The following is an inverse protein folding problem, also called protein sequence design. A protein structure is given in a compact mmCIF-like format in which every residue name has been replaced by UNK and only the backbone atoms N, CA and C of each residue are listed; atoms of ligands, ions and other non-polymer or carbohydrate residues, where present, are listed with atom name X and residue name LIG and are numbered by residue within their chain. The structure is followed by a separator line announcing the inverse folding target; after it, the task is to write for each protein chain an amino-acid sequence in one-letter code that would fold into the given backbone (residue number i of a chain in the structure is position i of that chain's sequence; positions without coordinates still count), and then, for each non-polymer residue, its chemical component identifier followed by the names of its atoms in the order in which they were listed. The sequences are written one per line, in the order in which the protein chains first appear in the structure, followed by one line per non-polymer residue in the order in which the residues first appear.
data_IF_971190603446
#
_entry.id   IF_971190603446
#
_cell.length_a   1.000
_cell.length_b   1.000
_cell.length_c   1.000
_cell.angle_alpha   90.00
_cell.angle_beta   90.00
_cell.angle_gamma   90.00
#
_symmetry.space_group_name_H-M   'P 1'
#
loop_
_entity.id
_entity.type
_entity.pdbx_description
1 polymer ?
#
# COMPACT_ATOMS: atom_id res chain seq x y z
N UNK A 1 16.77 51.71 32.44
CA UNK A 1 17.20 50.21 32.11
C UNK A 1 16.41 49.85 31.24
N UNK A 2 17.03 49.94 29.77
CA UNK A 2 15.98 49.88 28.21
C UNK A 2 16.26 48.12 28.30
N UNK A 3 15.27 47.45 28.10
CA UNK A 3 15.04 46.12 27.59
C UNK A 3 15.35 45.80 26.23
N UNK A 4 15.68 44.92 26.01
CA UNK A 4 16.63 44.91 24.44
C UNK A 4 15.01 44.22 23.62
N UNK A 5 14.61 45.13 23.03
CA UNK A 5 13.77 44.48 21.80
C UNK A 5 14.06 43.02 20.67
N UNK A 6 14.15 42.34 21.52
CA UNK A 6 14.02 40.88 20.68
C UNK A 6 13.44 40.65 19.15
N UNK A 7 13.94 40.62 18.07
CA UNK A 7 13.86 40.75 16.52
C UNK A 7 12.84 40.08 16.07
N UNK A 8 11.98 40.61 16.32
CA UNK A 8 10.58 39.75 15.66
C UNK A 8 10.44 39.17 14.48
N UNK A 9 11.36 39.59 13.85
CA UNK A 9 11.67 38.51 11.96
C UNK A 9 12.47 37.17 12.72
N UNK A 10 12.60 37.14 14.08
CA UNK A 10 13.61 35.80 13.91
C UNK A 10 12.14 34.67 15.00
N UNK A 11 11.49 35.20 15.16
CA UNK A 11 10.17 34.47 15.86
C UNK A 11 9.42 34.55 15.04
N UNK A 12 9.12 35.24 13.69
CA UNK A 12 8.40 35.38 12.58
C UNK A 12 8.59 33.51 11.82
N UNK A 13 10.30 33.92 11.54
CA UNK A 13 10.73 32.59 10.51
C UNK A 13 10.66 31.61 11.11
N UNK A 14 10.79 31.41 12.88
CA UNK A 14 10.95 29.96 13.39
C UNK A 14 9.18 29.33 13.55
N UNK A 15 8.34 30.25 13.62
CA UNK A 15 6.43 30.05 13.38
C UNK A 15 6.83 29.63 11.98
N UNK A 16 7.37 30.47 11.00
CA UNK A 16 6.53 29.54 9.42
C UNK A 16 7.86 28.35 9.66
N UNK A 17 8.79 27.96 9.81
CA UNK A 17 9.63 26.71 9.87
C UNK A 17 8.58 25.47 10.01
N UNK A 18 8.10 25.64 11.26
CA UNK A 18 7.43 24.87 12.03
C UNK A 18 6.05 24.65 11.14
N UNK A 19 5.62 25.56 10.58
CA UNK A 19 4.14 25.25 9.80
C UNK A 19 4.32 24.40 8.36
N UNK A 20 5.67 24.64 7.93
CA UNK A 20 6.22 23.34 6.87
C UNK A 20 6.78 22.25 6.77
N UNK A 21 6.57 21.62 7.88
CA UNK A 21 6.89 20.39 8.22
C UNK A 21 5.31 19.80 8.16
N UNK A 22 4.23 19.85 7.10
CA UNK A 22 3.18 19.28 6.85
C UNK A 22 3.13 17.78 6.19
N UNK A 23 3.83 17.02 6.55
CA UNK A 23 4.45 15.82 5.92
C UNK A 23 3.30 15.54 4.96
N UNK A 24 4.12 15.22 3.83
CA UNK A 24 3.21 14.48 2.42
C UNK A 24 3.64 13.22 2.59
N UNK A 25 2.86 12.25 4.04
CA UNK A 25 2.73 11.25 4.23
C UNK A 25 1.95 10.92 2.78
N UNK A 26 2.71 9.92 1.90
CA UNK A 26 1.95 8.98 1.01
C UNK A 26 0.99 8.17 1.74
N UNK A 27 -0.58 8.66 1.67
CA UNK A 27 -1.60 7.97 1.70
C UNK A 27 -1.78 6.38 1.08
N UNK A 28 -1.84 5.46 2.07
CA UNK A 28 -2.51 3.88 1.90
C UNK A 28 -3.24 4.15 0.95
N UNK A 29 -2.95 3.49 -0.13
CA UNK A 29 -3.85 3.36 -0.94
C UNK A 29 -5.21 2.38 -1.43
N UNK A 30 -6.10 2.51 -1.57
CA UNK A 30 -7.15 1.43 -1.80
C UNK A 30 -7.59 1.63 -2.93
N UNK A 31 -7.43 0.51 -3.95
CA UNK A 31 -7.55 0.39 -5.03
C UNK A 31 -8.95 -0.73 -5.16
N UNK A 32 -9.38 -0.33 -5.51
CA UNK A 32 -11.08 -0.64 -5.94
C UNK A 32 -11.32 -1.26 -7.03
N UNK A 33 -11.28 -2.25 -7.76
CA UNK A 33 -11.82 -2.82 -8.95
C UNK A 33 -13.27 -3.54 -9.15
N UNK A 34 -14.22 -2.47 -9.65
CA UNK A 34 -15.46 -3.30 -9.35
C UNK A 34 -16.09 -2.87 -10.92
N UNK A 35 -16.93 -4.42 -11.02
CA UNK A 35 -17.49 -4.67 -12.04
C UNK A 35 -18.98 -4.56 -11.60
N UNK A 36 -20.06 -4.44 -12.82
CA UNK A 36 -21.34 -4.06 -12.30
C UNK A 36 -22.44 -4.97 -10.89
N UNK A 37 -21.67 -5.77 -10.54
CA UNK A 37 -22.51 -6.77 -9.67
C UNK A 37 -21.58 -7.56 -8.25
N UNK A 38 -19.83 -7.25 -8.63
CA UNK A 38 -18.85 -7.28 -7.54
C UNK A 38 -17.42 -6.48 -7.59
N UNK A 39 -16.83 -6.13 -6.46
CA UNK A 39 -15.81 -5.85 -6.27
C UNK A 39 -14.54 -6.37 -5.22
N UNK A 40 -13.12 -6.65 -5.96
CA UNK A 40 -12.21 -7.13 -5.34
C UNK A 40 -11.87 -5.64 -4.96
N UNK A 41 -11.14 -5.38 -3.69
CA UNK A 41 -10.70 -4.39 -3.03
C UNK A 41 -9.19 -5.03 -2.29
N UNK A 42 -7.79 -3.95 -2.68
CA UNK A 42 -6.54 -4.31 -2.73
C UNK A 42 -6.36 -3.22 -1.91
N UNK A 43 -5.08 -3.07 -0.98
CA UNK A 43 -4.85 -2.00 0.13
C UNK A 43 -3.47 -2.37 0.03
N UNK A 44 -2.75 -1.45 -0.60
CA UNK A 44 -1.15 -1.33 -1.29
C UNK A 44 -0.95 0.43 -0.52
N UNK A 45 0.31 -0.40 0.22
CA UNK A 45 1.09 0.77 0.41
C UNK A 45 2.68 0.48 0.02
N UNK A 46 3.10 1.91 -0.19
CA UNK A 46 4.29 1.52 -1.00
C UNK A 46 5.52 0.85 0.13
N UNK A 47 6.93 0.20 -0.57
CA UNK A 47 7.15 -0.83 0.33
C UNK A 47 6.53 -1.88 1.21
N UNK A 48 5.59 -2.17 1.38
CA UNK A 48 4.65 -3.27 2.03
C UNK A 48 4.11 -4.08 1.00
N UNK A 49 3.72 -5.04 1.51
CA UNK A 49 2.63 -6.13 0.53
C UNK A 49 1.35 -5.16 0.25
N UNK A 50 0.93 -6.27 -1.28
CA UNK A 50 -0.20 -5.58 -1.50
C UNK A 50 -1.03 -6.69 -0.91
N UNK A 51 -2.46 -5.96 -0.08
CA UNK A 51 -3.12 -7.13 0.43
C UNK A 51 -4.56 -6.91 0.47
N UNK A 52 -5.46 -8.46 -0.16
CA UNK A 52 -6.77 -8.15 -0.21
C UNK A 52 -7.61 -7.65 1.13
N UNK A 53 -8.38 -7.00 0.73
CA UNK A 53 -9.08 -6.19 2.22
C UNK A 53 -11.00 -6.33 2.12
N UNK A 54 -11.18 -6.70 0.64
CA UNK A 54 -12.15 -7.45 0.00
C UNK A 54 -12.59 -7.94 -1.14
N UNK A 55 -13.24 -8.95 -1.04
CA UNK A 55 -13.97 -9.96 -2.28
C UNK A 55 -15.26 -10.13 -2.03
N UNK A 56 -16.24 -9.37 -2.98
CA UNK A 56 -17.76 -9.60 -2.42
C UNK A 56 -18.29 -8.93 -3.40
N UNK A 57 -19.50 -8.95 -3.36
CA UNK A 57 -20.79 -7.69 -3.59
C UNK A 57 -20.33 -6.74 -3.92
N UNK A 58 -20.61 -5.60 -5.03
CA UNK A 58 -20.09 -3.98 -4.88
C UNK A 58 -20.72 -3.84 -4.15
N UNK A 59 -20.22 -2.64 -3.48
CA UNK A 59 -20.89 -1.78 -1.98
C UNK A 59 -21.50 -0.43 -2.63
N UNK A 60 -22.14 0.26 -2.18
CA UNK A 60 -23.08 1.10 -2.63
C UNK A 60 -22.23 2.36 -3.02
N UNK A 61 -20.94 2.72 -1.90
CA UNK A 61 -20.35 3.41 -1.88
C UNK A 61 -18.52 3.56 -2.00
N UNK A 62 -17.84 3.29 -3.13
CA UNK A 62 -16.50 3.27 -3.07
C UNK A 62 -15.24 4.04 -1.85
N UNK A 63 -16.33 4.58 -0.95
CA UNK A 63 -15.70 5.30 0.42
C UNK A 63 -15.77 4.29 1.73
N UNK A 64 -16.70 3.55 1.40
CA UNK A 64 -17.34 2.38 2.27
C UNK A 64 -15.82 1.41 2.51
N UNK A 65 -15.04 1.11 1.73
CA UNK A 65 -14.21 -0.01 1.63
C UNK A 65 -12.89 0.68 2.36
N UNK A 66 -12.55 1.88 2.58
CA UNK A 66 -11.76 2.39 3.46
C UNK A 66 -12.35 2.24 4.80
N UNK A 67 -13.61 1.64 5.09
CA UNK A 67 -13.46 1.02 6.58
C UNK A 67 -14.00 -0.26 6.60
N UNK A 68 -13.93 -1.18 5.29
CA UNK A 68 -13.60 -2.62 5.37
C UNK A 68 -12.66 -3.19 6.73
N UNK A 69 -11.64 -2.67 6.66
CA UNK A 69 -10.95 -3.29 7.55
C UNK A 69 -11.13 -3.00 8.99
N UNK A 70 -11.82 -1.85 9.37
CA UNK A 70 -11.92 -1.57 10.93
C UNK A 70 -13.34 -2.48 11.09
N UNK A 71 -14.17 -3.07 9.99
CA UNK A 71 -15.32 -3.36 10.39
C UNK A 71 -15.37 -5.02 10.33
N UNK A 72 -14.17 -5.45 9.53
CA UNK A 72 -13.91 -6.88 9.50
C UNK A 72 -12.68 -7.11 9.92
N UNK A 73 -12.28 -7.42 11.69
CA UNK A 73 -11.27 -7.80 11.99
C UNK A 73 -11.10 -9.49 11.38
N UNK A 74 -10.32 -8.95 9.93
CA UNK A 74 -9.32 -10.26 9.80
C UNK A 74 -8.56 -10.36 10.74
N UNK A 75 -8.00 -11.73 10.96
CA UNK A 75 -7.37 -12.37 12.04
C UNK A 75 -6.01 -11.53 11.90
N UNK A 76 -5.74 -11.11 12.77
CA UNK A 76 -4.58 -10.24 13.12
C UNK A 76 -3.05 -11.33 12.84
N UNK A 77 -2.74 -12.15 11.87
CA UNK A 77 -1.35 -12.89 11.79
C UNK A 77 -0.76 -11.96 12.25
N UNK A 78 0.52 -13.11 13.07
CA UNK A 78 1.79 -11.95 12.57
C UNK A 78 2.93 -12.07 11.67
N UNK A 79 2.51 -12.45 10.56
CA UNK A 79 3.16 -12.61 8.90
C UNK A 79 2.63 -11.22 8.42
N UNK A 80 1.60 -10.95 8.48
CA UNK A 80 1.06 -9.82 7.68
C UNK A 80 0.44 -10.43 6.40
N UNK A 81 0.75 -11.82 5.89
CA UNK A 81 0.85 -12.54 4.96
C UNK A 81 -0.05 -13.07 3.88
N UNK A 82 -1.53 -13.62 4.47
CA UNK A 82 -2.07 -14.49 4.43
C UNK A 82 -3.22 -14.03 3.58
N UNK A 83 -3.21 -12.56 4.08
CA UNK A 83 -4.04 -11.86 2.51
C UNK A 83 -3.71 -11.46 1.41
N UNK A 84 -1.81 -11.68 1.73
CA UNK A 84 -1.39 -11.25 0.49
C UNK A 84 -1.92 -11.35 -1.08
N UNK A 85 -2.29 -10.59 -1.91
CA UNK A 85 -3.04 -10.21 -3.28
C UNK A 85 -1.69 -11.48 -4.10
N UNK A 86 -0.86 -11.95 -3.75
CA UNK A 86 0.41 -12.96 -4.73
C UNK A 86 0.93 -13.20 -3.77
N UNK A 87 0.83 -14.11 -2.92
CA UNK A 87 2.17 -14.62 -1.60
C UNK A 87 3.58 -15.62 -2.30
N UNK A 88 4.24 -14.92 -1.91
CA UNK A 88 5.49 -15.46 -2.42
C UNK A 88 6.10 -16.87 -1.25
N UNK A 89 6.99 -17.40 -2.02
CA UNK A 89 7.90 -18.56 -0.71
C UNK A 89 8.21 -18.29 -0.08
N UNK A 90 8.74 -18.38 1.37
CA UNK A 90 9.93 -18.34 2.19
C UNK A 90 9.49 -17.24 2.59
N UNK A 91 10.73 -16.24 3.42
CA UNK A 91 9.94 -15.06 3.65
C UNK A 91 9.49 -15.30 5.35
N UNK A 92 8.32 -14.51 5.37
CA UNK A 92 7.38 -15.04 6.67
C UNK A 92 5.85 -15.89 6.00
N UNK A 93 6.19 -16.26 5.21
CA UNK A 93 4.87 -16.83 4.71
C UNK A 93 4.86 -18.29 5.03
N UNK A 94 3.79 -19.11 5.60
CA UNK A 94 3.47 -20.27 6.38
C UNK A 94 2.13 -20.98 5.82
N UNK A 95 1.60 -20.53 4.47
CA UNK A 95 0.83 -20.85 3.55
C UNK A 95 1.12 -21.33 2.32
N UNK A 96 0.59 -21.75 1.36
CA UNK A 96 0.64 -22.44 0.02
C UNK A 96 1.79 -20.72 -0.63
N UNK A 97 2.06 -20.83 -1.15
CA UNK A 97 2.77 -19.72 -2.01
C UNK A 97 1.89 -19.67 -3.62
N UNK A 98 1.39 -19.00 -4.16
CA UNK A 98 1.28 -18.19 -5.79
C UNK A 98 2.53 -18.62 -6.38
N UNK A 99 3.70 -18.20 -5.62
CA UNK A 99 4.91 -18.10 -6.63
C UNK A 99 5.87 -18.71 -5.77
N UNK A 100 7.26 -19.30 -6.41
CA UNK A 100 8.03 -19.79 -5.80
C UNK A 100 9.37 -19.53 -6.70
N UNK A 101 10.32 -19.25 -6.25
CA UNK A 101 11.48 -18.27 -7.33
C UNK A 101 13.02 -19.34 -6.34
N UNK A 102 13.35 -20.05 -7.35
CA UNK A 102 14.88 -20.20 -7.00
C UNK A 102 15.99 -19.15 -7.47
N UNK A 103 16.53 -18.40 -6.48
CA UNK A 103 17.52 -16.88 -6.76
C UNK A 103 18.84 -17.68 -7.54
N UNK A 104 19.49 -16.84 -8.45
CA UNK A 104 21.02 -17.54 -8.58
C UNK A 104 22.06 -18.14 -7.34
N UNK A 105 22.04 -17.16 -6.17
CA UNK A 105 22.33 -17.73 -4.98
C UNK A 105 21.58 -19.23 -4.72
N UNK A 106 20.93 -19.66 -5.09
CA UNK A 106 19.92 -20.77 -4.42
C UNK A 106 19.05 -20.92 -3.46
N UNK A 107 18.91 -19.67 -2.97
CA UNK A 107 18.11 -18.67 -2.52
C UNK A 107 16.58 -19.05 -2.39
N UNK A 108 15.40 -19.27 -1.51
CA UNK A 108 14.14 -19.33 -2.23
C UNK A 108 13.64 -18.69 -1.44
N UNK A 109 13.47 -17.29 -1.32
CA UNK A 109 13.18 -16.47 0.23
C UNK A 109 12.77 -15.32 -0.78
N UNK A 110 11.11 -14.84 -1.22
CA UNK A 110 10.84 -13.74 -2.39
C UNK A 110 9.99 -13.26 -1.22
N UNK A 111 10.19 -11.71 -1.28
CA UNK A 111 9.22 -10.90 -0.30
C UNK A 111 9.15 -9.75 -1.63
N UNK A 112 7.85 -9.85 -2.11
CA UNK A 112 7.09 -8.54 -2.95
C UNK A 112 6.35 -7.30 -2.19
N UNK A 113 7.55 -6.72 -2.45
CA UNK A 113 6.70 -4.89 -2.39
C UNK A 113 6.09 -4.08 -3.21
N UNK A 114 5.13 -3.43 -3.01
CA UNK A 114 4.42 -2.74 -3.42
C UNK A 114 5.12 -1.49 -4.45
N UNK A 115 5.24 -1.21 -5.73
CA UNK A 115 5.93 0.15 -6.26
C UNK A 115 5.18 1.15 -7.07
N UNK A 116 4.36 0.43 -7.43
CA UNK A 116 3.52 1.69 -8.29
C UNK A 116 2.23 0.65 -8.81
N UNK A 117 0.87 1.46 -8.91
CA UNK A 117 -0.15 1.16 -9.82
C UNK A 117 0.36 1.95 -11.07
N UNK A 118 -0.59 1.52 -12.01
CA UNK A 118 -1.28 1.53 -13.29
C UNK A 118 -2.00 1.91 -13.92
N UNK A 119 -2.93 2.16 -14.68
CA UNK A 119 -4.56 1.96 -14.64
C UNK A 119 -4.77 1.99 -16.47
N UNK A 120 -5.19 1.68 -16.86
CA UNK A 120 -5.57 1.71 -18.68
C UNK A 120 -6.97 1.29 -19.25
N UNK A 121 -7.38 2.32 -19.71
CA UNK A 121 -9.08 1.65 -20.34
C UNK A 121 -8.79 1.57 -21.53
N UNK A 122 -8.52 0.02 -21.44
CA UNK A 122 -8.79 -0.90 -23.03
C UNK A 122 -9.92 -0.62 -23.74
N UNK A 123 -10.99 -0.30 -23.48
CA UNK A 123 -12.51 0.04 -24.34
C UNK A 123 -13.91 0.27 -23.04
N UNK A 124 -14.47 0.76 -23.50
CA UNK A 124 -15.53 1.89 -23.10
C UNK A 124 -15.69 0.87 -21.79
N UNK A 125 -15.74 -0.07 -21.61
CA UNK A 125 -16.14 -1.26 -20.37
C UNK A 125 -15.31 -1.79 -19.66
N UNK A 126 -13.91 -1.89 -20.06
CA UNK A 126 -12.60 -2.76 -19.65
C UNK A 126 -11.36 -2.13 -19.48
N UNK A 127 -11.05 -2.30 -18.03
CA UNK A 127 -9.78 -1.45 -16.91
C UNK A 127 -8.81 -2.87 -17.12
N UNK A 128 -7.64 -2.26 -17.33
CA UNK A 128 -6.62 -3.00 -16.72
C UNK A 128 -5.91 -2.56 -15.08
N UNK A 129 -5.84 -2.89 -14.27
CA UNK A 129 -5.06 -1.76 -13.64
C UNK A 129 -3.82 -2.90 -13.28
N UNK A 130 -2.52 -2.40 -13.26
CA UNK A 130 -1.45 -3.12 -13.15
C UNK A 130 -0.60 -2.63 -11.95
N UNK A 131 -0.39 -3.63 -10.94
CA UNK A 131 0.62 -3.43 -10.03
C UNK A 131 1.93 -4.13 -9.98
N UNK A 132 2.98 -2.81 -10.20
CA UNK A 132 4.38 -3.42 -10.45
C UNK A 132 4.87 -3.96 -8.71
N UNK A 133 5.52 -4.65 -8.51
CA UNK A 133 5.87 -5.41 -7.16
C UNK A 133 7.58 -5.92 -7.36
N UNK A 134 8.07 -5.78 -6.43
CA UNK A 134 9.81 -5.97 -6.50
C UNK A 134 9.53 -6.99 -5.01
N UNK A 135 11.31 -7.65 -5.57
CA UNK A 135 12.00 -7.75 -4.29
C UNK A 135 13.03 -6.89 -4.21
N UNK A 136 12.86 -6.49 -2.80
CA UNK A 136 13.98 -5.79 -2.13
C UNK A 136 15.38 -5.94 -2.59
N UNK A 137 16.00 -7.02 -2.79
CA UNK A 137 16.77 -7.40 -2.07
C UNK A 137 17.91 -8.26 -3.37
N UNK A 138 16.44 -9.10 -4.41
CA UNK A 138 16.89 -9.52 -5.46
C UNK A 138 15.98 -9.29 -6.92
N UNK A 139 17.18 -8.09 -7.73
CA UNK A 139 16.13 -7.53 -9.03
C UNK A 139 15.96 -8.51 -9.99
N UNK A 140 14.58 -8.55 -10.12
CA UNK A 140 14.32 -9.72 -11.44
C UNK A 140 14.16 -8.48 -12.64
N UNK A 141 15.25 -8.74 -13.85
CA UNK A 141 15.07 -7.89 -15.00
C UNK A 141 14.95 -8.69 -16.31
#
# INVERSE_FOLDING_TARGET
MKQPKVPQLKSQILLCCLLGMVHLAKAQEIIAIETAHNAMVLEAVKGKDVNTVYFGQKLHSAAEYTQVNATYKQTTEYTGQLNSAYTPSGSRNLVEPAISVTHSDGNKSLNLIFVKKEVENIDANVRLTTLTLKDPVYNFT
#
